data_IF_691141278890
#
_entry.id   IF_691141278890
#
_cell.length_a   1.000
_cell.length_b   1.000
_cell.length_c   1.000
_cell.angle_alpha   90.00
_cell.angle_beta   90.00
_cell.angle_gamma   90.00
#
_symmetry.space_group_name_H-M   'P 1'
#
loop_
_entity.id
_entity.type
_entity.pdbx_description
1 polymer ?
#
# COMPACT_ATOMS: atom_id res chain seq x y z
N UNK A 1 -55.53 -5.92 46.51
CA UNK A 1 -55.56 -7.22 45.35
C UNK A 1 -55.41 -6.44 43.92
N UNK A 2 -54.47 -8.07 43.35
CA UNK A 2 -53.75 -7.89 41.98
C UNK A 2 -52.59 -6.81 42.03
N UNK A 3 -51.21 -7.47 41.85
CA UNK A 3 -50.66 -8.59 41.32
C UNK A 3 -50.06 -7.60 39.77
N UNK A 4 -48.92 -7.58 39.83
CA UNK A 4 -47.95 -7.03 38.86
C UNK A 4 -46.64 -7.78 38.97
N UNK A 5 -46.54 -8.95 38.24
CA UNK A 5 -45.20 -10.13 38.55
C UNK A 5 -43.62 -9.29 37.64
N UNK A 6 -42.90 -9.99 37.70
CA UNK A 6 -41.61 -9.01 37.10
C UNK A 6 -41.14 -9.39 35.82
N UNK A 7 -40.96 -8.79 34.68
CA UNK A 7 -39.78 -8.64 33.25
C UNK A 7 -38.83 -8.66 33.11
N UNK A 8 -38.15 -9.94 33.37
CA UNK A 8 -37.25 -10.33 32.51
C UNK A 8 -35.76 -10.11 32.32
N UNK A 9 -34.88 -10.51 32.68
CA UNK A 9 -32.98 -10.67 32.05
C UNK A 9 -33.21 -11.39 30.76
N UNK A 10 -32.74 -10.57 29.95
CA UNK A 10 -32.11 -11.15 28.52
C UNK A 10 -31.05 -10.29 28.49
N UNK A 11 -30.69 -10.96 28.02
CA UNK A 11 -28.76 -11.12 27.81
C UNK A 11 -28.38 -9.87 26.64
N UNK A 12 -27.54 -9.04 27.08
CA UNK A 12 -26.74 -8.16 26.84
C UNK A 12 -26.39 -8.90 25.34
N UNK A 13 -26.78 -9.05 24.02
CA UNK A 13 -25.96 -9.19 22.90
C UNK A 13 -24.96 -8.48 22.49
N UNK A 14 -24.29 -8.01 22.58
CA UNK A 14 -22.77 -7.19 22.48
C UNK A 14 -22.70 -7.89 20.71
N UNK A 15 -23.27 -6.84 20.21
CA UNK A 15 -23.26 -6.81 18.54
C UNK A 15 -22.31 -6.13 18.06
N UNK A 16 -20.26 -6.97 18.06
CA UNK A 16 -19.24 -6.92 17.54
C UNK A 16 -19.70 -6.25 15.98
N UNK A 17 -20.30 -5.14 15.33
CA UNK A 17 -20.46 -5.35 14.10
C UNK A 17 -18.96 -4.11 14.06
N UNK A 18 -18.22 -5.37 13.20
CA UNK A 18 -16.87 -5.47 12.21
C UNK A 18 -17.40 -4.58 11.37
N UNK A 19 -16.35 -3.22 11.61
CA UNK A 19 -15.83 -2.04 10.76
C UNK A 19 -14.94 -2.57 9.74
N UNK A 20 -15.52 -3.23 8.55
CA UNK A 20 -15.53 -3.68 7.26
C UNK A 20 -16.00 -1.88 6.65
N UNK A 21 -14.53 -1.79 6.29
CA UNK A 21 -14.65 -0.05 5.76
C UNK A 21 -15.54 -0.53 4.15
N UNK A 22 -16.50 0.17 4.50
CA UNK A 22 -17.51 0.38 3.40
C UNK A 22 -16.88 1.68 2.64
N UNK A 23 -16.11 1.31 1.16
CA UNK A 23 -15.99 2.37 0.46
C UNK A 23 -17.13 3.21 -0.22
N UNK A 24 -17.19 3.56 0.44
CA UNK A 24 -18.18 4.96 -0.10
C UNK A 24 -18.10 5.21 -1.53
N UNK A 25 -18.36 4.87 -2.55
CA UNK A 25 -18.53 5.56 -3.98
C UNK A 25 -18.38 7.14 -3.95
N UNK A 26 -18.18 7.41 -4.81
CA UNK A 26 -17.60 9.01 -4.57
C UNK A 26 -19.20 9.97 -4.90
N UNK A 27 -20.03 9.28 -6.25
CA UNK A 27 -21.12 9.59 -6.80
C UNK A 27 -22.11 9.60 -5.55
N UNK A 28 -22.04 9.00 -4.01
CA UNK A 28 -22.67 9.44 -3.06
C UNK A 28 -22.84 10.10 -2.32
N UNK A 29 -21.77 10.84 -2.26
CA UNK A 29 -21.75 11.84 -1.53
C UNK A 29 -21.56 13.68 -2.40
N UNK A 30 -21.16 13.25 -3.44
CA UNK A 30 -21.47 14.53 -4.31
C UNK A 30 -22.65 14.93 -5.47
N UNK A 31 -23.03 15.94 -5.76
CA UNK A 31 -23.71 16.22 -6.47
C UNK A 31 -23.64 16.36 -7.73
N UNK A 32 -24.20 15.74 -9.07
CA UNK A 32 -23.83 15.20 -10.02
C UNK A 32 -22.80 16.35 -11.10
N UNK A 33 -22.64 17.05 -10.63
CA UNK A 33 -21.99 18.73 -11.10
C UNK A 33 -21.02 19.38 -10.10
N UNK A 34 -20.28 18.50 -9.36
CA UNK A 34 -19.19 19.20 -8.94
C UNK A 34 -17.85 18.95 -9.55
N UNK A 35 -17.34 19.64 -10.15
CA UNK A 35 -15.64 19.41 -10.37
C UNK A 35 -15.26 18.97 -9.35
N UNK A 36 -14.53 18.11 -9.06
CA UNK A 36 -13.44 17.34 -8.21
C UNK A 36 -12.23 18.06 -8.89
N UNK A 37 -11.70 19.32 -8.79
CA UNK A 37 -10.28 19.07 -8.90
C UNK A 37 -8.98 18.62 -7.98
N UNK A 38 -8.29 17.97 -8.58
CA UNK A 38 -6.93 17.29 -7.80
C UNK A 38 -6.13 18.05 -8.33
N UNK A 39 -5.33 18.53 -7.54
CA UNK A 39 -3.99 19.14 -7.42
C UNK A 39 -2.91 18.93 -7.91
N UNK A 40 -2.78 17.00 -6.96
CA UNK A 40 -1.56 16.44 -7.81
C UNK A 40 -1.87 15.76 -9.27
N UNK A 41 -2.74 16.24 -9.54
CA UNK A 41 -3.01 15.71 -11.59
C UNK A 41 -2.91 16.84 -12.07
N UNK A 42 -2.94 18.07 -11.90
CA UNK A 42 -2.84 19.39 -12.73
C UNK A 42 -1.25 19.10 -13.44
N UNK A 43 -1.25 19.33 -14.51
CA UNK A 43 -0.16 19.97 -15.60
C UNK A 43 0.22 21.36 -14.81
N UNK A 44 1.77 21.20 -14.72
CA UNK A 44 2.85 22.50 -13.74
C UNK A 44 3.59 22.55 -15.20
N UNK A 45 3.59 23.27 -16.39
CA UNK A 45 4.81 22.88 -17.35
C UNK A 45 5.74 24.01 -16.96
N UNK A 46 5.77 25.07 -15.95
CA UNK A 46 6.50 25.72 -15.27
C UNK A 46 7.59 25.34 -14.30
N UNK A 47 7.16 23.98 -13.64
CA UNK A 47 8.14 23.58 -12.70
C UNK A 47 9.10 22.51 -13.32
N UNK A 48 10.29 22.26 -13.72
CA UNK A 48 11.23 21.64 -14.40
C UNK A 48 12.26 21.04 -13.21
N UNK A 49 12.20 22.49 -12.06
CA UNK A 49 12.94 22.07 -11.12
C UNK A 49 12.93 21.63 -9.93
N UNK A 50 13.78 20.84 -9.08
CA UNK A 50 12.82 20.56 -7.92
C UNK A 50 12.65 21.51 -6.74
N UNK A 51 13.59 22.69 -6.63
CA UNK A 51 13.70 23.71 -5.55
C UNK A 51 12.40 24.70 -6.23
N UNK A 52 11.90 25.51 -5.22
CA UNK A 52 11.95 24.99 -4.18
C UNK A 52 10.90 23.73 -3.89
N UNK A 53 10.97 23.10 -2.62
CA UNK A 53 10.21 22.27 -2.51
C UNK A 53 8.88 22.80 -1.76
N UNK A 54 7.73 22.22 -2.16
CA UNK A 54 6.55 22.70 -2.13
C UNK A 54 5.70 21.17 -0.84
N UNK A 55 6.23 20.29 -0.81
CA UNK A 55 5.60 19.28 -0.22
C UNK A 55 6.25 18.27 0.46
N UNK A 56 7.10 18.97 1.54
CA UNK A 56 7.77 18.42 2.38
C UNK A 56 7.61 17.36 3.17
N UNK A 57 6.48 16.78 2.92
CA UNK A 57 5.20 15.67 3.59
C UNK A 57 5.95 14.75 2.76
N UNK A 58 5.72 14.85 1.55
CA UNK A 58 5.99 13.65 0.42
C UNK A 58 7.82 13.75 0.05
N UNK A 59 8.52 14.72 0.32
CA UNK A 59 9.98 15.10 0.10
C UNK A 59 10.36 14.01 1.08
N UNK A 60 9.85 14.01 2.59
CA UNK A 60 10.12 13.68 3.65
C UNK A 60 10.19 11.67 3.23
N UNK A 61 9.26 11.91 2.93
CA UNK A 61 8.90 9.97 2.21
C UNK A 61 9.96 9.78 1.64
N UNK A 62 10.59 10.39 0.47
CA UNK A 62 11.50 10.25 -0.82
C UNK A 62 12.61 10.11 0.04
N UNK A 63 13.48 11.33 1.01
CA UNK A 63 14.20 10.99 1.78
C UNK A 63 14.27 9.83 2.66
N UNK A 64 13.04 9.46 3.36
CA UNK A 64 13.22 7.81 3.78
C UNK A 64 13.27 6.89 3.32
N UNK A 65 12.88 6.72 2.10
CA UNK A 65 13.29 5.60 0.78
C UNK A 65 14.51 5.85 0.99
N UNK A 66 15.41 6.71 0.00
CA UNK A 66 16.46 7.10 0.21
C UNK A 66 17.40 6.32 1.09
N UNK A 67 17.29 6.92 2.46
CA UNK A 67 17.53 6.41 3.55
C UNK A 67 17.83 4.86 3.89
N UNK A 68 16.73 4.41 3.05
CA UNK A 68 16.53 2.22 3.39
C UNK A 68 17.35 1.80 2.10
N UNK A 69 18.11 2.26 1.27
CA UNK A 69 18.94 1.94 0.10
C UNK A 69 19.39 0.70 0.67
N UNK A 70 19.62 -0.16 -0.26
CA UNK A 70 20.34 -1.75 0.21
C UNK A 70 20.72 -2.30 -1.61
N UNK A 71 21.67 -2.41 -1.88
CA UNK A 71 21.82 -3.53 -2.88
C UNK A 71 21.73 -5.21 -2.70
N UNK A 72 21.53 -5.78 -3.71
CA UNK A 72 21.40 -7.82 -3.16
C UNK A 72 22.52 -8.08 -3.10
N UNK A 73 23.96 -7.69 -3.41
CA UNK A 73 25.34 -7.97 -2.91
C UNK A 73 25.51 -7.87 -1.32
N UNK A 74 24.54 -7.13 -0.47
CA UNK A 74 25.02 -7.07 0.63
C UNK A 74 23.79 -7.96 1.68
N UNK A 75 23.65 -9.28 0.87
CA UNK A 75 22.64 -9.91 1.21
C UNK A 75 24.04 -11.52 1.09
N UNK A 76 24.04 -12.44 1.89
CA UNK A 76 24.92 -13.36 2.28
C UNK A 76 24.03 -14.63 1.79
N UNK A 77 24.30 -15.25 0.90
CA UNK A 77 23.77 -16.48 0.42
C UNK A 77 24.57 -17.94 0.64
N UNK A 78 25.80 -17.97 0.96
CA UNK A 78 26.55 -19.02 0.50
C UNK A 78 25.77 -19.99 1.89
N UNK A 79 25.11 -19.32 3.25
CA UNK A 79 25.02 -20.41 4.09
C UNK A 79 23.90 -21.27 3.60
N UNK A 80 22.36 -20.26 3.22
CA UNK A 80 21.25 -20.31 2.28
C UNK A 80 21.31 -21.85 1.37
N UNK A 81 22.38 -22.11 0.67
CA UNK A 81 22.63 -23.44 -0.10
C UNK A 81 22.74 -24.72 0.63
N UNK A 82 23.28 -24.85 1.80
CA UNK A 82 23.30 -25.75 2.77
C UNK A 82 22.05 -25.98 3.87
N UNK A 83 21.13 -25.04 4.10
CA UNK A 83 19.98 -25.04 4.84
C UNK A 83 18.93 -25.57 3.50
N UNK A 84 19.29 -25.19 2.06
CA UNK A 84 18.06 -25.42 1.39
C UNK A 84 18.27 -27.10 1.24
N UNK A 85 19.66 -27.26 1.33
CA UNK A 85 19.68 -28.97 0.68
C UNK A 85 19.64 -29.95 2.50
N UNK A 86 19.87 -29.62 3.09
CA UNK A 86 20.27 -30.43 4.17
C UNK A 86 19.31 -30.07 5.22
N UNK A 87 18.48 -29.31 5.64
CA UNK A 87 17.70 -28.86 6.66
C UNK A 87 16.13 -28.89 6.17
N UNK A 88 15.44 -28.37 5.25
CA UNK A 88 14.31 -28.47 4.30
C UNK A 88 13.85 -29.51 4.06
N UNK A 89 13.08 -30.13 4.05
CA UNK A 89 12.05 -31.52 3.61
C UNK A 89 11.72 -30.61 1.71
N UNK A 90 10.77 -31.77 1.21
CA UNK A 90 10.62 -31.62 -0.08
C UNK A 90 9.05 -30.66 -0.32
N UNK A 91 8.78 -30.90 0.63
CA UNK A 91 7.29 -30.09 0.65
C UNK A 91 7.65 -28.51 1.01
N UNK A 92 8.85 -28.21 2.28
CA UNK A 92 9.09 -27.02 2.52
C UNK A 92 9.65 -26.44 1.01
N UNK A 93 10.46 -27.09 0.62
CA UNK A 93 10.74 -26.44 -0.72
C UNK A 93 10.02 -25.98 -1.73
N UNK A 94 9.14 -27.07 -1.53
CA UNK A 94 8.32 -26.98 -2.61
C UNK A 94 7.38 -25.62 -2.68
N UNK A 95 7.02 -25.20 -1.42
CA UNK A 95 6.21 -23.83 -0.96
C UNK A 95 7.19 -23.06 -1.06
N UNK A 96 8.71 -22.73 -0.54
CA UNK A 96 9.46 -21.53 -0.81
C UNK A 96 9.40 -20.83 -1.95
N UNK A 97 9.89 -22.60 -3.19
CA UNK A 97 9.77 -22.50 -4.74
C UNK A 97 8.46 -21.76 -5.06
N UNK A 98 7.25 -21.73 -4.60
CA UNK A 98 5.94 -20.87 -5.28
C UNK A 98 6.11 -19.64 -4.78
N UNK A 99 6.48 -19.46 -3.04
CA UNK A 99 6.31 -17.91 -2.79
C UNK A 99 7.02 -17.24 -3.60
N UNK A 100 8.71 -17.80 -3.98
CA UNK A 100 9.86 -17.04 -4.46
C UNK A 100 9.22 -16.48 -6.02
N UNK A 101 8.50 -17.84 -6.72
CA UNK A 101 8.01 -17.21 -7.99
C UNK A 101 7.21 -16.44 -8.12
N UNK A 102 5.96 -16.31 -6.87
CA UNK A 102 5.25 -15.38 -7.05
C UNK A 102 5.65 -13.82 -7.04
N UNK A 103 6.60 -13.87 -5.95
CA UNK A 103 7.18 -12.22 -5.56
C UNK A 103 8.16 -12.30 -7.39
N UNK A 104 9.06 -12.80 -7.68
CA UNK A 104 9.55 -12.27 -9.33
C UNK A 104 8.55 -12.10 -10.32
N UNK A 105 7.07 -12.84 -10.24
CA UNK A 105 6.42 -12.07 -11.19
C UNK A 105 5.44 -10.82 -10.76
N UNK A 106 4.96 -10.89 -8.83
CA UNK A 106 4.41 -9.46 -8.92
C UNK A 106 5.11 -8.13 -9.05
N UNK A 107 6.54 -8.40 -8.60
CA UNK A 107 7.24 -7.37 -8.55
C UNK A 107 7.12 -6.62 -10.17
N UNK A 108 7.54 -7.20 -11.07
CA UNK A 108 7.12 -6.79 -12.32
C UNK A 108 5.89 -6.63 -12.88
N UNK A 109 5.08 -6.99 -12.19
CA UNK A 109 3.61 -6.31 -12.49
C UNK A 109 3.31 -4.52 -12.15
N UNK A 110 4.03 -4.65 -10.78
CA UNK A 110 3.84 -3.52 -9.58
C UNK A 110 4.64 -2.27 -10.46
N UNK A 111 5.92 -2.53 -11.05
CA UNK A 111 7.04 -1.74 -11.65
C UNK A 111 5.98 -0.85 -12.86
N UNK A 112 5.91 -1.65 -13.51
CA UNK A 112 4.87 -1.95 -14.92
C UNK A 112 3.83 -0.43 -14.32
N UNK A 113 3.29 -0.48 -13.72
CA UNK A 113 1.83 0.36 -13.48
C UNK A 113 2.79 1.33 -12.72
N UNK A 114 3.63 1.38 -11.54
CA UNK A 114 4.03 3.13 -11.01
C UNK A 114 4.72 3.52 -12.24
N UNK A 115 5.65 2.77 -12.91
CA UNK A 115 6.26 3.55 -14.25
C UNK A 115 5.02 4.27 -15.76
N UNK A 116 4.24 3.39 -15.73
CA UNK A 116 3.46 3.59 -17.20
C UNK A 116 2.30 4.29 -16.46
N UNK A 117 1.73 3.90 -15.21
CA UNK A 117 0.40 5.39 -15.04
C UNK A 117 0.90 6.27 -14.06
N UNK A 118 1.41 5.76 -12.96
CA UNK A 118 1.38 6.77 -12.03
C UNK A 118 2.63 7.86 -11.92
N UNK A 119 3.55 7.54 -12.44
CA UNK A 119 4.82 8.63 -12.70
C UNK A 119 4.11 9.46 -13.90
N UNK A 120 3.53 9.13 -14.61
CA UNK A 120 3.11 9.67 -15.80
C UNK A 120 1.73 10.82 -15.09
N UNK A 121 0.91 10.23 -14.71
CA UNK A 121 0.02 10.88 -14.00
C UNK A 121 0.11 12.04 -12.94
N UNK A 122 1.21 11.74 -11.99
CA UNK A 122 1.17 12.19 -10.93
C UNK A 122 2.05 13.56 -11.18
N UNK A 123 1.65 14.86 -11.51
CA UNK A 123 2.26 15.84 -11.53
C UNK A 123 3.48 16.94 -10.44
N UNK A 124 3.07 16.42 -9.32
CA UNK A 124 4.40 16.65 -8.17
C UNK A 124 5.88 16.62 -8.58
N UNK A 125 6.41 17.27 -8.58
CA UNK A 125 7.98 16.44 -8.49
C UNK A 125 8.84 16.18 -7.40
N UNK A 126 8.18 16.35 -6.36
CA UNK A 126 8.59 15.66 -5.05
C UNK A 126 8.52 14.23 -5.11
N UNK A 127 6.79 14.04 -5.38
CA UNK A 127 6.07 12.58 -5.83
C UNK A 127 6.99 11.94 -7.31
N UNK A 128 7.40 12.45 -8.14
CA UNK A 128 7.93 11.86 -9.29
C UNK A 128 9.45 11.14 -9.01
N UNK A 129 10.45 12.18 -8.07
CA UNK A 129 11.55 11.36 -7.24
C UNK A 129 11.19 10.08 -6.02
N UNK A 130 9.82 10.21 -5.78
CA UNK A 130 9.61 9.09 -4.68
C UNK A 130 9.05 7.84 -5.59
N UNK A 131 8.21 7.86 -6.60
CA UNK A 131 8.20 6.99 -7.58
C UNK A 131 9.29 6.22 -8.72
N UNK A 132 9.94 7.23 -9.19
CA UNK A 132 11.30 6.95 -9.64
C UNK A 132 12.57 6.21 -8.77
N UNK A 133 12.90 6.42 -7.36
CA UNK A 133 13.58 5.93 -6.38
C UNK A 133 13.46 4.30 -6.33
#
# INVERSE_FOLDING_TARGET
>A
MSAQTPEDLTTKEVNETSTASVQTSIEEVLPENTVVTEPILEDNPNRFVLFPIKHSDIWNFYKKSEASFWTAEEIDLAADIVDWNDKLNDDERYFIKHVLAFFAASDGIVNENLAENFVAEVQYTEAKFFYGF
#
